data_IF_288513010931
#
_entry.id   IF_288513010931
#
_cell.length_a   1.000
_cell.length_b   1.000
_cell.length_c   1.000
_cell.angle_alpha   90.00
_cell.angle_beta   90.00
_cell.angle_gamma   90.00
#
_symmetry.space_group_name_H-M   'P 1'
#
loop_
_entity.id
_entity.type
_entity.pdbx_description
1 polymer ?
#
# COMPACT_ATOMS: atom_id res chain seq x y z
N UNK A 1 10.87 0.10 -21.75
CA UNK A 1 10.31 0.06 -20.01
C UNK A 1 9.04 -0.72 -20.50
N UNK A 2 9.24 -1.78 -20.15
CA UNK A 2 7.77 -2.49 -20.40
C UNK A 2 7.68 -4.31 -19.12
N UNK A 3 8.97 -4.03 -18.80
CA UNK A 3 9.17 -5.91 -17.99
C UNK A 3 9.08 -5.32 -16.56
N UNK A 4 10.03 -3.85 -16.05
CA UNK A 4 9.81 -3.32 -14.95
C UNK A 4 8.32 -3.38 -13.86
N UNK A 5 7.27 -3.07 -15.01
CA UNK A 5 5.67 -3.12 -14.59
C UNK A 5 5.15 -4.73 -14.06
N UNK A 6 6.26 -5.29 -14.80
CA UNK A 6 5.74 -7.18 -14.70
C UNK A 6 5.98 -7.24 -12.83
N UNK A 7 6.73 -7.09 -12.59
CA UNK A 7 7.21 -7.39 -10.85
C UNK A 7 6.59 -6.51 -9.65
N UNK A 8 6.91 -5.37 -9.63
CA UNK A 8 6.60 -4.15 -9.41
C UNK A 8 5.67 -3.18 -9.44
N UNK A 9 4.62 -3.07 -8.77
CA UNK A 9 3.56 -1.36 -9.21
C UNK A 9 4.27 -0.26 -7.70
N UNK A 10 3.92 0.87 -8.38
CA UNK A 10 3.85 1.95 -7.56
C UNK A 10 2.64 2.18 -7.02
N UNK A 11 2.04 2.44 -5.69
CA UNK A 11 1.28 3.00 -5.01
C UNK A 11 1.38 4.31 -4.69
N UNK A 12 -0.39 5.04 -4.59
CA UNK A 12 -0.10 6.51 -3.94
C UNK A 12 -1.88 6.25 -3.46
N UNK A 13 -1.82 7.88 -2.71
CA UNK A 13 -2.93 8.12 -2.40
C UNK A 13 -3.60 9.09 -2.59
N UNK A 14 -4.98 9.03 -3.20
CA UNK A 14 -5.77 10.13 -3.54
C UNK A 14 -6.80 11.03 -2.56
N UNK A 15 -6.83 11.66 -1.83
CA UNK A 15 -8.37 12.36 -1.04
C UNK A 15 -8.76 13.50 -1.61
N UNK A 16 -10.48 13.32 -1.61
CA UNK A 16 -10.67 14.94 -1.68
C UNK A 16 -11.49 15.04 -0.44
N UNK A 17 -11.10 16.31 -0.11
CA UNK A 17 -12.03 16.63 1.49
C UNK A 17 -13.58 17.19 1.02
N UNK A 18 -14.66 17.24 1.70
CA UNK A 18 -15.83 17.99 1.92
C UNK A 18 -16.00 18.81 1.50
N UNK A 19 -16.32 19.02 0.18
CA UNK A 19 -16.51 20.47 -0.64
C UNK A 19 -15.42 21.02 -1.25
N UNK A 20 -14.51 20.15 -1.44
CA UNK A 20 -13.15 20.83 -1.97
C UNK A 20 -13.39 20.34 -3.06
N UNK A 21 -13.05 21.39 -4.53
CA UNK A 21 -13.08 21.17 -5.67
C UNK A 21 -12.22 19.92 -6.51
N UNK A 22 -11.14 20.02 -5.85
CA UNK A 22 -10.05 19.14 -6.79
C UNK A 22 -9.97 18.17 -5.77
N UNK A 23 -9.33 16.54 -6.21
CA UNK A 23 -8.78 15.97 -5.33
C UNK A 23 -7.34 16.27 -5.53
N UNK A 24 -6.83 15.87 -4.29
CA UNK A 24 -5.34 15.98 -3.71
C UNK A 24 -4.52 14.78 -3.79
N UNK A 25 -3.57 14.31 -4.80
CA UNK A 25 -2.66 13.25 -5.17
C UNK A 25 -1.43 13.18 -3.94
N UNK A 26 -0.85 11.68 -3.40
CA UNK A 26 0.24 12.29 -2.37
C UNK A 26 1.14 10.51 -3.08
N UNK A 27 2.72 11.00 -3.66
CA UNK A 27 3.25 9.98 -4.44
C UNK A 27 4.48 10.42 -2.73
N UNK A 28 4.85 8.89 -2.43
CA UNK A 28 6.48 8.62 -2.35
C UNK A 28 6.99 8.52 -3.21
N UNK A 29 7.92 9.02 -3.71
CA UNK A 29 9.00 8.55 -4.80
C UNK A 29 10.65 9.13 -4.41
N UNK A 30 11.77 8.69 -5.36
CA UNK A 30 12.86 9.31 -5.49
C UNK A 30 13.29 10.18 -5.51
N UNK A 31 12.41 11.15 -6.11
CA UNK A 31 12.71 12.39 -6.98
C UNK A 31 12.35 13.79 -6.20
N UNK A 32 13.24 14.46 -5.92
CA UNK A 32 12.60 15.43 -5.21
C UNK A 32 12.43 15.31 -3.90
N UNK A 33 11.30 16.11 -3.70
CA UNK A 33 10.88 16.06 -1.47
C UNK A 33 10.22 14.58 -1.81
N UNK A 34 10.82 13.82 -0.76
CA UNK A 34 10.32 12.25 -0.63
C UNK A 34 8.77 12.13 -0.53
N UNK A 35 8.15 13.18 -0.53
CA UNK A 35 6.48 13.04 -0.24
C UNK A 35 6.28 14.13 -1.17
N UNK A 36 5.81 13.92 -3.09
CA UNK A 36 5.35 14.56 -3.61
C UNK A 36 3.54 14.42 -3.40
N UNK A 37 3.35 16.59 -3.53
CA UNK A 37 1.83 16.47 -3.43
C UNK A 37 1.39 16.77 -5.02
N UNK A 38 0.45 16.65 -5.37
CA UNK A 38 -0.14 16.62 -6.83
C UNK A 38 1.19 16.90 -7.71
N UNK A 39 1.80 15.86 -7.93
CA UNK A 39 3.14 15.69 -8.43
C UNK A 39 2.56 15.60 -10.02
N UNK A 40 1.63 14.90 -10.17
CA UNK A 40 0.80 13.57 -11.54
C UNK A 40 -0.92 14.08 -10.83
N UNK A 41 -1.42 13.89 -12.24
CA UNK A 41 -3.06 13.90 -12.05
C UNK A 41 -3.15 12.52 -10.82
N UNK A 42 -4.79 12.73 -10.35
CA UNK A 42 -5.33 11.78 -9.45
C UNK A 42 -4.93 10.52 -9.71
N UNK A 43 -5.67 10.21 -11.60
CA UNK A 43 -5.65 9.14 -12.04
C UNK A 43 -4.87 9.03 -13.07
N UNK A 44 -3.39 9.54 -12.65
CA UNK A 44 -3.08 9.64 -13.95
C UNK A 44 -1.83 8.48 -14.39
N UNK A 45 -1.31 7.76 -15.52
CA UNK A 45 -1.09 6.90 -15.89
C UNK A 45 0.24 6.64 -15.09
N UNK A 46 0.66 5.60 -14.87
CA UNK A 46 2.12 5.56 -14.48
C UNK A 46 3.44 4.74 -15.48
N UNK A 47 4.32 5.26 -15.86
CA UNK A 47 5.04 4.46 -16.69
C UNK A 47 3.99 4.30 -18.25
N UNK A 48 3.08 4.74 -18.35
CA UNK A 48 2.25 4.45 -19.50
C UNK A 48 0.93 3.47 -19.07
N UNK A 49 1.57 2.75 -17.81
CA UNK A 49 0.17 2.38 -17.30
C UNK A 49 -0.97 2.61 -16.69
N UNK A 50 -2.26 2.54 -16.88
CA UNK A 50 -3.60 2.92 -16.57
C UNK A 50 -3.53 2.47 -15.00
N UNK A 51 -3.75 3.08 -13.88
CA UNK A 51 -4.05 3.01 -12.61
C UNK A 51 -5.70 2.12 -12.20
N UNK A 52 -4.86 1.15 -11.51
CA UNK A 52 -6.12 0.72 -10.79
C UNK A 52 -6.34 0.73 -9.35
N UNK A 53 -7.84 1.10 -8.70
CA UNK A 53 -8.23 1.42 -7.71
C UNK A 53 -8.15 0.19 -6.35
N UNK A 54 -7.23 0.27 -5.75
CA UNK A 54 -6.69 -1.15 -4.50
C UNK A 54 -8.10 -0.85 -3.51
N UNK A 55 -8.36 0.23 -3.00
CA UNK A 55 -9.77 0.97 -2.70
C UNK A 55 -10.48 2.51 -2.76
N UNK A 56 -11.57 1.95 -2.31
CA UNK A 56 -12.41 3.87 -2.80
C UNK A 56 -13.25 3.73 -1.71
N UNK A 57 -13.46 4.57 -1.00
CA UNK A 57 -14.32 5.06 0.42
C UNK A 57 -15.15 6.56 -0.15
N UNK A 58 -16.18 6.38 0.03
CA UNK A 58 -16.79 7.91 -0.37
C UNK A 58 -17.95 8.42 0.99
N UNK A 59 -18.33 9.79 0.93
CA UNK A 59 -19.02 10.47 2.24
C UNK A 59 -18.62 10.40 3.72
N UNK A 60 -19.90 10.02 4.04
CA UNK A 60 -19.31 9.84 5.61
C UNK A 60 -17.99 9.36 5.88
N UNK A 61 -18.30 8.26 5.65
CA UNK A 61 -16.79 7.39 6.07
C UNK A 61 -15.51 8.01 5.29
N UNK A 62 -15.11 8.63 4.44
CA UNK A 62 -14.41 9.01 3.41
C UNK A 62 -13.83 10.48 4.90
N UNK A 63 -15.04 11.07 5.42
CA UNK A 63 -14.63 12.35 5.78
C UNK A 63 -14.08 12.14 7.33
N UNK A 64 -14.49 11.12 7.88
CA UNK A 64 -13.87 10.21 8.48
C UNK A 64 -12.66 9.95 9.28
N UNK A 65 -11.91 9.38 7.43
CA UNK A 65 -10.94 9.03 7.38
C UNK A 65 -9.90 9.45 7.16
N UNK A 66 -9.93 10.62 6.18
CA UNK A 66 -9.09 11.09 5.49
C UNK A 66 -8.29 12.19 6.69
N UNK A 67 -8.70 12.63 7.67
CA UNK A 67 -7.85 13.43 8.67
C UNK A 67 -6.73 12.21 9.05
N UNK A 68 -7.38 10.91 9.59
CA UNK A 68 -6.26 9.99 9.94
C UNK A 68 -4.91 9.66 8.96
N UNK A 69 -5.16 9.62 7.90
CA UNK A 69 -4.42 9.28 6.72
C UNK A 69 -3.61 10.75 6.13
N UNK A 70 -4.60 11.73 6.35
CA UNK A 70 -3.41 13.08 6.31
C UNK A 70 -2.43 13.56 7.75
N UNK A 71 -2.49 12.59 8.76
CA UNK A 71 -1.81 12.78 9.75
C UNK A 71 -0.40 11.90 9.03
N UNK A 72 -0.84 10.71 9.01
CA UNK A 72 0.43 9.67 8.41
C UNK A 72 1.00 10.48 7.70
N UNK A 73 0.87 11.15 6.49
CA UNK A 73 1.43 11.91 5.16
C UNK A 73 1.68 12.88 5.76
N UNK A 74 1.65 13.97 7.10
CA UNK A 74 2.44 14.81 7.57
C UNK A 74 3.16 14.59 8.65
N UNK A 75 3.08 12.83 9.38
CA UNK A 75 4.03 13.11 10.26
C UNK A 75 4.97 11.59 9.79
N UNK A 76 5.29 11.65 8.70
CA UNK A 76 5.64 10.49 8.28
C UNK A 76 7.27 10.01 8.61
N UNK A 77 7.49 8.86 8.73
CA UNK A 77 8.89 8.87 9.26
C UNK A 77 10.36 8.54 8.33
N UNK A 78 9.43 8.66 7.20
CA UNK A 78 10.69 8.33 6.26
C UNK A 78 10.69 9.40 5.28
N UNK A 79 10.92 10.15 5.56
CA UNK A 79 9.92 11.91 4.58
C UNK A 79 11.54 12.35 4.56
N UNK A 80 12.37 12.37 4.90
CA UNK A 80 13.58 12.85 4.37
C UNK A 80 14.54 12.19 3.23
N UNK A 81 15.26 13.37 2.97
CA UNK A 81 16.03 13.30 1.51
C UNK A 81 17.38 12.35 2.13
N UNK A 82 16.87 11.01 0.69
CA UNK A 82 18.04 9.73 0.94
C UNK A 82 17.15 8.55 1.93
N UNK A 83 16.19 8.83 2.16
CA UNK A 83 15.22 7.80 2.55
C UNK A 83 14.44 6.89 2.44
N UNK A 84 14.11 7.11 1.20
CA UNK A 84 13.66 6.08 0.34
C UNK A 84 14.02 4.96 -0.23
N UNK A 85 13.86 4.23 -0.53
CA UNK A 85 14.98 2.97 -0.77
C UNK A 85 13.71 2.40 -1.46
N UNK A 86 14.02 2.02 -3.20
CA UNK A 86 13.34 1.15 -3.64
C UNK A 86 13.01 -0.71 -3.44
N UNK A 87 13.93 -0.87 -2.58
CA UNK A 87 14.11 -1.99 -2.24
C UNK A 87 14.92 -2.83 -0.94
N UNK A 88 14.83 -3.06 0.04
CA UNK A 88 13.19 -3.59 0.52
C UNK A 88 12.29 -2.70 0.90
N UNK A 89 12.63 -1.78 0.87
CA UNK A 89 11.90 -0.48 1.33
C UNK A 89 12.69 0.50 2.72
N UNK A 90 12.31 1.83 3.06
CA UNK A 90 10.74 2.21 2.48
C UNK A 90 10.51 2.89 0.96
N UNK A 91 9.40 2.59 0.52
CA UNK A 91 9.25 2.94 -0.61
C UNK A 91 7.57 3.45 -0.74
N UNK A 92 7.48 3.30 -1.86
CA UNK A 92 5.78 3.95 -2.27
C UNK A 92 4.99 3.00 -1.41
N UNK A 93 4.87 1.49 -1.43
CA UNK A 93 4.61 0.67 -1.12
C UNK A 93 4.33 0.55 0.46
N UNK A 94 5.45 0.89 1.17
CA UNK A 94 5.67 0.84 2.39
C UNK A 94 4.88 2.38 3.08
N UNK A 95 4.67 3.21 2.34
CA UNK A 95 3.87 4.85 2.44
C UNK A 95 2.39 4.27 2.78
N UNK A 96 2.08 3.87 1.53
CA UNK A 96 0.83 3.48 1.38
C UNK A 96 0.45 2.71 2.05
N UNK A 97 1.31 1.78 3.01
CA UNK A 97 0.62 0.32 3.87
C UNK A 97 0.77 1.50 5.48
N UNK A 98 1.64 1.92 5.50
CA UNK A 98 1.92 3.10 6.67
C UNK A 98 0.49 4.05 6.94
N UNK A 99 -0.09 4.60 5.67
CA UNK A 99 -1.29 4.90 6.15
C UNK A 99 -2.91 4.10 6.02
N UNK A 100 -2.64 3.00 5.38
CA UNK A 100 -3.68 2.07 5.82
C UNK A 100 -3.76 1.19 7.17
N UNK A 101 -2.69 1.35 7.36
CA UNK A 101 -2.44 0.33 9.45
C UNK A 101 -3.14 2.00 10.33
N UNK A 102 -3.09 3.16 9.80
CA UNK A 102 -3.65 4.38 10.41
C UNK A 102 -5.75 3.72 10.29
N UNK A 103 -5.84 3.01 9.27
CA UNK A 103 -7.50 3.51 8.98
C UNK A 103 -7.90 1.45 8.99
N UNK A 104 -7.49 1.05 9.35
CA UNK A 104 -8.07 -0.83 10.27
C UNK A 104 -9.32 -0.90 9.56
N UNK A 105 -10.24 0.27 9.78
CA UNK A 105 -11.77 -0.15 9.49
C UNK A 105 -12.09 0.35 7.81
N UNK A 106 -10.71 0.33 6.69
CA UNK A 106 -10.79 0.21 5.51
C UNK A 106 -11.09 -1.35 4.99
N UNK A 107 -10.11 -1.85 6.26
CA UNK A 107 -10.15 -3.36 5.37
C UNK A 107 -9.65 -3.94 4.19
N UNK A 108 -8.29 -3.01 4.34
CA UNK A 108 -8.12 -3.07 2.89
C UNK A 108 -6.92 -3.40 2.98
N UNK A 109 -6.33 -4.11 1.99
CA UNK A 109 -4.91 -4.72 2.18
C UNK A 109 -3.89 -4.31 0.33
N UNK A 110 -2.87 -3.92 0.47
CA UNK A 110 -1.86 -4.13 -0.64
C UNK A 110 -1.92 -5.27 -1.76
N UNK A 111 -1.90 -4.98 -2.97
CA UNK A 111 -1.66 -6.65 -3.95
C UNK A 111 -0.45 -7.06 -3.42
N UNK A 112 -0.14 -8.55 -3.88
CA UNK A 112 1.24 -9.10 -3.64
C UNK A 112 2.34 -8.40 -4.36
N UNK A 113 1.78 -7.62 -5.94
CA UNK A 113 2.89 -7.37 -6.54
C UNK A 113 3.46 -5.88 -5.70
N UNK A 114 2.50 -5.40 -4.30
CA UNK A 114 3.24 -4.40 -4.45
C UNK A 114 4.80 -4.28 -3.23
N UNK A 115 5.58 -4.50 -3.73
CA UNK A 115 7.01 -4.62 -3.22
C UNK A 115 7.51 -3.70 -2.40
N UNK A 116 7.42 -4.16 -1.24
CA UNK A 116 8.02 -3.17 0.07
C UNK A 116 6.66 -3.11 1.02
N UNK A 117 5.59 -3.41 0.40
CA UNK A 117 4.36 -3.03 1.84
C UNK A 117 5.09 -4.08 2.85
N UNK A 118 5.84 -5.06 2.92
CA UNK A 118 6.35 -6.16 3.95
C UNK A 118 7.44 -4.91 4.66
N UNK A 119 7.85 -3.63 4.67
CA UNK A 119 8.93 -2.96 5.66
C UNK A 119 8.23 -2.91 6.67
N UNK A 120 9.40 -3.64 7.72
CA UNK A 120 8.80 -3.32 8.87
C UNK A 120 9.13 -1.03 9.46
N UNK A 121 8.87 -0.78 8.90
CA UNK A 121 8.30 0.79 9.39
C UNK A 121 8.36 1.65 10.57
N UNK A 122 7.73 0.38 10.93
CA UNK A 122 7.69 0.76 12.78
C UNK A 122 8.63 0.50 13.35
N UNK A 123 9.76 -0.18 13.03
CA UNK A 123 10.80 -1.04 13.44
C UNK A 123 10.68 -2.05 14.28
N UNK A 124 9.33 -2.50 13.99
CA UNK A 124 9.05 -3.96 14.96
C UNK A 124 9.03 -4.79 13.99
N UNK A 125 9.76 -6.17 14.50
CA UNK A 125 9.71 -7.51 13.21
C UNK A 125 8.17 -7.95 13.73
N UNK A 126 7.21 -7.71 14.31
CA UNK A 126 7.03 -8.95 14.35
C UNK A 126 5.30 -7.61 14.74
N UNK A 127 4.01 -7.69 14.43
CA UNK A 127 2.63 -7.10 15.16
C UNK A 127 1.48 -7.51 14.43
N UNK A 128 0.52 -7.05 14.71
CA UNK A 128 -0.82 -7.09 14.15
C UNK A 128 -0.74 -6.43 12.62
N UNK A 129 -1.71 -6.81 12.02
CA UNK A 129 -1.72 -6.62 10.38
C UNK A 129 -2.66 -5.47 10.10
N UNK A 130 -2.84 -4.92 9.18
CA UNK A 130 -3.21 -3.62 8.81
C UNK A 130 -4.27 -3.52 9.24
N UNK A 131 -5.34 -4.43 8.73
CA UNK A 131 -6.91 -4.94 9.54
C UNK A 131 -7.07 -5.05 10.50
N UNK A 132 -5.99 -5.26 11.30
CA UNK A 132 -6.05 -5.85 13.01
C UNK A 132 -6.99 -6.87 13.14
N UNK A 133 -6.88 -7.95 11.90
CA UNK A 133 -7.29 -9.37 11.95
C UNK A 133 -6.65 -10.47 11.92
N UNK A 134 -5.18 -9.93 12.42
CA UNK A 134 -4.31 -11.29 12.04
C UNK A 134 -2.61 -10.56 12.43
N UNK A 135 -1.68 -11.33 12.54
CA UNK A 135 -0.39 -11.26 12.85
C UNK A 135 0.51 -11.26 11.60
N UNK A 136 1.68 -10.73 11.75
CA UNK A 136 2.35 -10.30 11.00
C UNK A 136 4.06 -10.50 11.60
N UNK A 137 4.77 -11.22 10.52
CA UNK A 137 6.42 -11.03 11.31
C UNK A 137 7.16 -10.71 9.65
N UNK A 138 8.40 -9.76 9.86
CA UNK A 138 9.11 -9.13 8.65
C UNK A 138 10.60 -9.18 9.20
N UNK A 139 11.44 -9.58 8.61
CA UNK A 139 12.86 -9.72 8.96
C UNK A 139 13.41 -8.58 7.74
N UNK A 140 13.30 -7.35 8.11
CA UNK A 140 13.52 -6.31 7.37
C UNK A 140 13.12 -5.94 5.88
N UNK A 141 11.36 -6.62 5.71
CA UNK A 141 11.48 -6.84 4.40
C UNK A 141 11.89 -7.72 3.37
N UNK A 142 12.83 -8.68 4.17
CA UNK A 142 13.57 -9.60 3.01
C UNK A 142 12.47 -10.58 3.35
N UNK A 143 12.08 -11.52 4.44
CA UNK A 143 11.58 -12.57 4.45
C UNK A 143 10.22 -12.07 5.81
N UNK A 144 8.95 -12.57 4.92
CA UNK A 144 7.96 -12.41 5.99
C UNK A 144 6.71 -13.20 5.77
N UNK A 145 5.71 -13.27 6.77
CA UNK A 145 4.80 -13.82 6.99
C UNK A 145 3.79 -13.08 7.23
N UNK A 146 2.70 -13.22 6.85
CA UNK A 146 1.38 -12.62 7.46
C UNK A 146 -0.09 -13.96 7.33
N UNK A 147 -0.91 -13.33 8.36
CA UNK A 147 -2.12 -15.00 8.72
C UNK A 147 -2.90 -13.64 9.03
N UNK A 148 -4.09 -13.70 8.64
CA UNK A 148 -5.58 -12.72 8.65
C UNK A 148 -7.04 -13.21 8.11
N UNK A 149 -7.60 -12.27 8.80
CA UNK A 149 -8.87 -12.58 8.40
C UNK A 149 -8.96 -12.06 6.81
N UNK A 150 -8.84 -10.82 6.88
CA UNK A 150 -8.80 -9.95 5.45
C UNK A 150 -7.40 -9.88 5.19
N UNK A 151 -6.18 -10.41 5.02
CA UNK A 151 -4.91 -10.26 4.34
C UNK A 151 -4.42 -11.97 4.13
N UNK A 152 -5.61 -12.96 4.53
CA UNK A 152 -5.26 -14.49 4.03
C UNK A 152 -4.17 -14.67 4.83
N UNK A 153 -3.73 -15.45 4.26
CA UNK A 153 -2.31 -16.17 4.64
C UNK A 153 -1.21 -15.89 3.25
N UNK A 154 -0.18 -15.25 3.86
CA UNK A 154 0.79 -14.85 2.97
C UNK A 154 2.14 -15.14 3.49
N UNK A 155 3.27 -15.49 2.64
CA UNK A 155 4.27 -15.68 3.02
C UNK A 155 5.46 -14.63 1.57
N UNK A 156 6.12 -13.67 2.32
CA UNK A 156 7.13 -12.50 1.71
C UNK A 156 8.09 -13.42 1.31
N UNK A 157 9.18 -13.72 0.29
CA UNK A 157 10.34 -13.83 0.21
C UNK A 157 11.01 -12.86 -0.87
N UNK A 158 12.25 -11.91 -0.62
CA UNK A 158 12.16 -10.78 -0.93
C UNK A 158 11.62 -10.70 -1.82
N UNK A 159 10.88 -10.13 -1.84
CA UNK A 159 9.45 -9.23 -2.62
C UNK A 159 8.69 -10.12 -2.70
N UNK A 160 8.90 -11.78 -3.14
CA UNK A 160 7.85 -12.43 -3.98
C UNK A 160 7.10 -12.74 -3.14
N UNK A 161 6.05 -12.64 -3.08
CA UNK A 161 4.27 -12.78 -1.87
C UNK A 161 4.06 -13.55 -2.48
N UNK A 162 3.87 -14.80 -2.14
CA UNK A 162 2.67 -16.18 -2.53
C UNK A 162 1.64 -16.06 -1.21
N UNK A 163 0.26 -16.31 -1.36
CA UNK A 163 -0.47 -16.59 -0.79
C UNK A 163 -1.57 -16.76 -0.72
N UNK A 164 -2.39 -17.09 -0.18
CA UNK A 164 -3.91 -17.15 -0.24
C UNK A 164 -5.19 -16.60 0.50
N UNK A 165 -5.90 -16.12 0.06
CA UNK A 165 -7.32 -14.96 0.19
C UNK A 165 -8.18 -16.54 0.95
N UNK A 166 -8.69 -16.16 1.97
CA UNK A 166 -9.26 -17.23 2.47
C UNK A 166 -10.72 -16.63 2.43
N UNK A 167 -10.75 -15.54 2.54
CA UNK A 167 -12.11 -14.76 3.08
C UNK A 167 -12.95 -14.54 1.66
N UNK A 168 -12.24 -14.37 0.50
CA UNK A 168 -12.36 -13.84 -1.18
C UNK A 168 -11.33 -15.43 -1.89
N UNK A 169 -12.11 -16.21 -2.25
CA UNK A 169 -10.94 -17.77 -2.65
C UNK A 169 -10.09 -16.72 -3.34
N UNK A 170 -9.05 -16.91 -3.19
CA UNK A 170 -8.20 -16.27 -4.60
C UNK A 170 -6.52 -17.08 -3.98
N UNK A 171 -5.55 -16.85 -5.17
CA UNK A 171 -4.18 -17.36 -4.93
C UNK A 171 -3.28 -15.58 -5.44
N UNK A 172 -2.55 -16.09 -4.18
CA UNK A 172 -1.78 -14.32 -4.41
C UNK A 172 -0.53 -14.60 -5.11
N UNK A 173 0.03 -14.09 -6.18
CA UNK A 173 1.53 -14.57 -7.01
C UNK A 173 1.97 -13.69 -7.40
N UNK A 174 3.02 -13.85 -6.87
CA UNK A 174 4.37 -13.17 -7.62
C UNK A 174 4.11 -12.72 -8.94
N UNK A 175 3.89 -11.53 -9.21
CA UNK A 175 4.39 -10.91 -10.90
C UNK A 175 2.77 -11.02 -11.34
N UNK A 176 1.50 -11.86 -10.85
CA UNK A 176 0.71 -12.27 -11.50
C UNK A 176 -0.37 -11.37 -10.48
N UNK A 177 -0.68 -10.92 -9.35
CA UNK A 177 -1.32 -10.44 -8.46
C UNK A 177 -2.39 -11.25 -7.94
N UNK A 178 -2.89 -10.88 -7.57
CA UNK A 178 -4.12 -12.04 -6.91
C UNK A 178 -5.62 -12.60 -8.21
N UNK A 179 -4.87 -13.56 -8.09
CA UNK A 179 -6.40 -14.64 -8.91
C UNK A 179 -7.34 -16.02 -8.40
N UNK A 180 -8.51 -15.18 -8.40
CA UNK A 180 -9.95 -15.61 -7.85
C UNK A 180 -10.66 -14.79 -7.97
N UNK A 181 -11.96 -15.54 -7.28
CA UNK A 181 -13.07 -14.87 -6.79
C UNK A 181 -12.66 -12.82 -6.92
N UNK A 182 -13.57 -12.36 -7.66
CA UNK A 182 -13.23 -11.19 -8.03
C UNK A 182 -13.56 -10.01 -6.67
N UNK A 183 -12.55 -9.33 -5.66
CA UNK A 183 -12.79 -8.24 -5.30
C UNK A 183 -14.33 -7.48 -5.67
N UNK A 184 -15.31 -7.45 -4.74
CA UNK A 184 -16.21 -7.10 -5.22
C UNK A 184 -16.11 -5.58 -4.55
N UNK A 185 -16.58 -4.43 -4.99
CA UNK A 185 -16.00 -3.06 -4.66
C UNK A 185 -17.29 -3.06 -3.16
#
# INVERSE_FOLDING_TARGET
>A
MRWRSIFAIHTWIVVKEKDAATYTRYDYTAWGEPIRTNGFAPDGRWFGAAPETIVAVDGARAEALIPKIRHVIENYKFRSYGDYSVWPGPNSNTFVQAALDSVPELRAVLPPTAIGKDFPYTGRWFGVTASGTGIYASLAGYIGFSIGWVEGLEINFFGAVLGVDIRRPALKLPGLGRVGVTTGV
#
